data_IF_871994013074
#
_entry.id   IF_871994013074
#
_cell.length_a   1.000
_cell.length_b   1.000
_cell.length_c   1.000
_cell.angle_alpha   90.00
_cell.angle_beta   90.00
_cell.angle_gamma   90.00
#
_symmetry.space_group_name_H-M   'P 1'
#
loop_
_entity.id
_entity.type
_entity.pdbx_description
1 polymer ?
#
# COMPACT_ATOMS: atom_id res chain seq x y z
N UNK A 1 7.93 32.98 -20.27
CA UNK A 1 8.29 31.59 -20.97
C UNK A 1 7.31 31.13 -21.14
N UNK A 2 6.62 30.82 -22.17
CA UNK A 2 5.41 30.06 -22.20
C UNK A 2 5.24 28.08 -21.68
N UNK A 3 4.71 27.74 -21.13
CA UNK A 3 4.64 26.93 -20.83
C UNK A 3 4.77 25.90 -22.15
N UNK A 4 4.66 26.03 -23.36
CA UNK A 4 4.43 25.34 -24.78
C UNK A 4 5.78 25.44 -25.08
N UNK A 5 6.37 26.77 -24.84
CA UNK A 5 7.93 26.28 -25.31
C UNK A 5 9.03 25.88 -24.40
N UNK A 6 8.26 25.27 -23.43
CA UNK A 6 9.36 24.21 -22.10
C UNK A 6 8.91 23.16 -22.68
N UNK A 7 7.49 22.73 -23.24
CA UNK A 7 7.06 21.30 -23.34
C UNK A 7 8.37 20.93 -24.98
N UNK A 8 8.11 22.01 -25.62
CA UNK A 8 8.87 22.02 -26.78
C UNK A 8 10.37 22.02 -26.54
N UNK A 9 11.11 22.40 -25.73
CA UNK A 9 12.29 22.08 -25.15
C UNK A 9 12.66 20.68 -24.38
N UNK A 10 11.95 20.30 -23.84
CA UNK A 10 11.90 18.54 -23.21
C UNK A 10 11.96 17.71 -24.45
N UNK A 11 11.12 18.05 -25.32
CA UNK A 11 10.60 17.07 -26.63
C UNK A 11 11.83 17.12 -27.57
N UNK A 12 12.27 18.08 -27.32
CA UNK A 12 13.52 18.06 -28.76
C UNK A 12 14.78 17.69 -28.27
N UNK A 13 15.32 17.73 -26.80
CA UNK A 13 16.37 17.28 -25.81
C UNK A 13 16.11 15.70 -25.38
N UNK A 14 15.49 14.98 -25.67
CA UNK A 14 15.21 13.90 -25.69
C UNK A 14 15.75 13.32 -24.21
N UNK A 15 15.43 14.54 -23.75
CA UNK A 15 15.78 13.63 -22.03
C UNK A 15 14.47 12.84 -21.63
N UNK A 16 14.33 11.58 -20.89
CA UNK A 16 13.50 11.07 -21.00
C UNK A 16 12.61 11.77 -19.64
N UNK A 17 11.56 11.53 -19.88
CA UNK A 17 10.30 12.37 -18.76
C UNK A 17 11.37 12.32 -17.46
N UNK A 18 11.11 13.68 -16.95
CA UNK A 18 11.49 13.60 -15.69
C UNK A 18 11.08 12.44 -14.48
N UNK A 19 11.46 11.61 -14.17
CA UNK A 19 10.81 10.98 -13.35
C UNK A 19 10.89 11.53 -12.04
N UNK A 20 10.00 12.06 -11.69
CA UNK A 20 9.62 13.03 -10.71
C UNK A 20 9.84 12.71 -9.44
N UNK A 21 10.91 13.16 -8.45
CA UNK A 21 10.86 12.31 -7.16
C UNK A 21 9.58 11.19 -6.57
N UNK A 22 10.08 10.34 -6.52
CA UNK A 22 9.01 8.93 -6.27
C UNK A 22 8.65 9.89 -5.25
N UNK A 23 7.07 9.65 -4.79
CA UNK A 23 6.17 9.73 -3.59
C UNK A 23 6.70 9.35 -2.37
N UNK A 24 7.05 8.16 -2.36
CA UNK A 24 7.65 7.46 -1.91
C UNK A 24 8.87 8.31 -0.78
N UNK A 25 9.49 8.89 -1.91
CA UNK A 25 11.06 9.46 -0.96
C UNK A 25 10.87 10.19 -0.32
N UNK A 26 9.06 10.66 0.11
CA UNK A 26 8.74 11.89 0.93
C UNK A 26 8.77 10.99 2.19
N UNK A 27 8.87 11.85 3.22
CA UNK A 27 8.95 11.85 4.79
C UNK A 27 7.23 11.52 4.84
N UNK A 28 6.39 12.16 4.23
CA UNK A 28 5.20 11.52 4.28
C UNK A 28 4.29 10.65 4.15
N UNK A 29 5.20 10.12 2.99
CA UNK A 29 4.80 9.04 2.26
C UNK A 29 5.52 7.68 3.13
N UNK A 30 6.52 7.64 3.63
CA UNK A 30 7.33 7.07 4.38
C UNK A 30 6.42 6.64 5.97
N UNK A 31 6.00 7.84 6.25
CA UNK A 31 5.02 7.55 7.68
C UNK A 31 3.98 7.24 7.25
N UNK A 32 3.33 7.52 5.95
CA UNK A 32 1.98 6.51 5.30
C UNK A 32 2.07 4.94 5.06
N UNK A 33 3.50 4.86 4.67
CA UNK A 33 3.62 3.30 4.09
C UNK A 33 3.71 2.80 5.43
N UNK A 34 4.00 3.17 6.43
CA UNK A 34 4.35 2.35 7.88
C UNK A 34 2.84 2.30 8.30
N UNK A 35 1.82 3.37 8.22
CA UNK A 35 0.48 3.68 8.75
C UNK A 35 -0.38 2.63 7.94
N UNK A 36 -0.46 2.45 6.80
CA UNK A 36 -0.76 1.48 5.58
C UNK A 36 -0.55 -0.18 5.59
N UNK A 37 0.72 -0.20 6.00
CA UNK A 37 1.16 -1.39 6.09
C UNK A 37 0.42 -2.17 7.87
N UNK A 38 0.97 -1.44 8.43
CA UNK A 38 0.09 -1.75 9.61
C UNK A 38 -1.43 -1.72 9.79
N UNK A 39 -2.21 -0.92 9.38
CA UNK A 39 -3.57 -0.64 8.82
C UNK A 39 -3.80 -2.29 8.23
N UNK A 40 -3.20 -2.61 7.48
CA UNK A 40 -4.06 -3.75 6.40
C UNK A 40 -3.76 -5.00 6.98
N UNK A 41 -2.37 -4.90 8.19
CA UNK A 41 -2.52 -6.11 8.90
C UNK A 41 -3.66 -5.93 9.99
N UNK A 42 -3.86 -5.33 10.44
CA UNK A 42 -5.05 -5.07 11.02
C UNK A 42 -6.49 -5.11 11.03
N UNK A 43 -6.19 -5.23 9.29
CA UNK A 43 -7.58 -5.47 8.66
C UNK A 43 -8.40 -4.08 7.95
N UNK A 44 -7.69 -3.02 8.79
CA UNK A 44 -7.88 -1.77 7.82
C UNK A 44 -7.74 -2.20 6.35
N UNK A 45 -8.51 -1.45 5.50
CA UNK A 45 -8.48 -0.88 3.94
C UNK A 45 -7.99 0.08 3.45
N UNK A 46 -6.77 0.24 3.04
CA UNK A 46 -6.61 1.29 2.03
C UNK A 46 -7.33 2.02 1.56
N UNK A 47 -7.80 3.38 1.43
CA UNK A 47 -8.74 3.45 0.83
C UNK A 47 -8.52 5.19 0.32
N UNK A 48 -8.67 5.12 -0.71
CA UNK A 48 -8.62 6.52 -1.40
C UNK A 48 -9.06 7.70 -0.65
N UNK A 49 -8.65 8.91 -0.84
CA UNK A 49 -9.63 9.65 -0.03
C UNK A 49 -10.65 10.40 -1.26
N UNK A 50 -11.94 10.73 -0.79
CA UNK A 50 -12.73 11.50 -1.98
C UNK A 50 -13.64 12.53 -1.31
N UNK A 51 -13.40 14.01 -2.12
CA UNK A 51 -14.08 14.91 -1.58
C UNK A 51 -15.92 15.10 -1.78
N UNK A 52 -15.85 13.76 -2.81
CA UNK A 52 -17.44 13.68 -2.97
C UNK A 52 -17.87 12.72 -1.89
N UNK A 53 -17.05 12.16 -0.76
CA UNK A 53 -17.96 11.27 0.41
C UNK A 53 -16.99 9.71 0.28
N UNK A 54 -17.73 9.04 -0.22
CA UNK A 54 -17.20 7.38 0.18
C UNK A 54 -15.88 7.33 -0.39
N UNK A 55 -14.60 7.41 0.44
CA UNK A 55 -13.32 7.29 -0.96
C UNK A 55 -13.55 6.20 -1.10
N UNK A 56 -12.93 5.45 -2.39
CA UNK A 56 -12.18 4.19 -3.18
C UNK A 56 -11.20 3.20 -2.71
N UNK A 57 -12.08 2.05 -2.04
CA UNK A 57 -11.03 0.94 -1.48
C UNK A 57 -9.45 0.09 -2.79
N UNK A 58 -8.72 0.95 -2.35
CA UNK A 58 -7.82 0.42 -3.28
C UNK A 58 -6.85 -1.19 -2.93
N UNK A 59 -6.92 -1.39 -1.99
CA UNK A 59 -6.63 -2.75 -1.03
C UNK A 59 -7.29 -2.76 -0.03
N UNK A 60 -7.26 -4.05 0.46
CA UNK A 60 -7.91 -4.52 1.61
C UNK A 60 -7.19 -6.11 1.91
N UNK A 61 -7.87 -6.25 3.00
CA UNK A 61 -7.00 -7.54 3.82
C UNK A 61 -7.30 -8.77 3.03
N UNK A 62 -8.32 -8.98 2.18
CA UNK A 62 -8.83 -9.99 1.06
C UNK A 62 -7.87 -9.88 0.04
N UNK A 63 -6.93 -8.94 -0.74
CA UNK A 63 -5.94 -8.70 -1.47
C UNK A 63 -5.13 -9.23 -0.75
N UNK A 64 -4.52 -8.56 0.57
CA UNK A 64 -3.26 -9.21 0.94
C UNK A 64 -3.25 -10.71 1.20
N UNK A 65 -4.19 -11.44 1.69
CA UNK A 65 -4.28 -12.96 1.91
C UNK A 65 -4.48 -13.93 0.51
N UNK A 66 -4.59 -13.01 -0.62
CA UNK A 66 -4.26 -13.68 -1.84
C UNK A 66 -2.84 -12.94 -2.59
N UNK A 67 -1.97 -12.29 -2.26
CA UNK A 67 -0.97 -12.20 -2.47
C UNK A 67 -0.11 -13.28 -1.68
N UNK A 68 -0.78 -13.11 -0.38
CA UNK A 68 0.32 -14.11 0.74
C UNK A 68 -0.08 -15.38 0.18
N UNK A 69 -0.99 -16.22 -0.31
CA UNK A 69 -1.43 -17.69 -1.27
C UNK A 69 -0.49 -17.69 -2.38
N UNK A 70 -0.32 -16.75 -3.14
CA UNK A 70 0.09 -16.70 -4.53
C UNK A 70 1.85 -17.07 -4.11
N UNK A 71 2.48 -16.08 -3.29
CA UNK A 71 3.76 -16.15 -3.46
C UNK A 71 4.12 -17.57 -2.05
N UNK A 72 3.15 -18.15 -1.53
CA UNK A 72 3.26 -19.29 -0.67
C UNK A 72 3.33 -20.44 -1.93
N UNK A 73 2.33 -20.36 -2.66
CA UNK A 73 2.30 -21.51 -4.39
C UNK A 73 3.52 -21.36 -4.64
N UNK A 74 4.56 -20.36 -5.01
CA UNK A 74 5.52 -20.25 -5.33
C UNK A 74 6.96 -20.88 -5.06
N UNK A 75 6.67 -20.74 -3.79
CA UNK A 75 8.19 -20.86 -2.79
C UNK A 75 7.84 -22.53 -2.15
N UNK A 76 8.74 -23.72 -2.73
CA UNK A 76 8.09 -25.35 -2.64
C UNK A 76 8.82 -25.69 -1.51
N UNK A 77 9.42 -25.23 -0.29
CA UNK A 77 9.67 -25.64 0.95
C UNK A 77 9.61 -24.35 2.01
N UNK A 78 9.16 -24.08 2.86
CA UNK A 78 9.02 -24.88 4.25
C UNK A 78 8.24 -24.50 5.33
N UNK A 79 7.04 -23.85 4.85
CA UNK A 79 5.98 -23.26 5.94
C UNK A 79 4.80 -23.32 5.66
N UNK A 80 4.49 -24.21 4.47
CA UNK A 80 3.00 -24.08 3.94
C UNK A 80 1.39 -24.28 5.11
N UNK A 81 1.74 -25.27 6.33
CA UNK A 81 1.04 -25.20 7.33
C UNK A 81 1.03 -24.10 8.06
N UNK A 82 1.74 -23.42 8.47
CA UNK A 82 1.63 -21.96 9.12
C UNK A 82 1.76 -20.67 8.04
N UNK A 83 1.59 -20.62 7.06
CA UNK A 83 1.05 -20.06 6.23
C UNK A 83 -0.03 -19.82 5.97
N UNK A 84 -0.44 -21.11 5.57
CA UNK A 84 -2.01 -21.77 5.56
C UNK A 84 -3.35 -21.16 6.99
N UNK A 85 -2.21 -21.02 7.97
CA UNK A 85 -2.67 -20.59 9.15
C UNK A 85 -3.03 -18.90 9.45
N UNK A 86 -2.15 -18.39 8.47
CA UNK A 86 -2.05 -17.08 8.30
C UNK A 86 -3.18 -16.70 7.43
N UNK A 87 -3.45 -17.53 6.45
CA UNK A 87 -4.15 -17.40 5.66
C UNK A 87 -5.40 -17.06 5.88
N UNK A 88 -5.87 -18.19 7.27
CA UNK A 88 -7.73 -18.44 7.51
C UNK A 88 -7.65 -17.46 8.68
N UNK A 89 -6.21 -16.92 9.82
CA UNK A 89 -6.59 -15.79 10.13
C UNK A 89 -6.55 -14.62 9.62
N UNK A 90 -5.90 -14.15 8.60
CA UNK A 90 -6.02 -13.23 7.76
C UNK A 90 -7.89 -13.21 7.21
N UNK A 91 -8.25 -14.19 6.91
CA UNK A 91 -9.54 -14.62 5.92
C UNK A 91 -10.47 -14.14 7.43
N UNK A 92 -10.05 -14.14 8.74
CA UNK A 92 -11.66 -14.48 9.50
C UNK A 92 -11.29 -13.53 10.33
N UNK A 93 -10.50 -12.09 10.04
CA UNK A 93 -10.93 -10.83 10.66
C UNK A 93 -9.92 -11.10 12.30
N UNK A 94 -9.58 -11.94 12.54
CA UNK A 94 -8.96 -12.10 14.19
C UNK A 94 -8.10 -11.92 14.76
N UNK A 95 -7.87 -11.22 14.45
CA UNK A 95 -5.76 -10.30 14.63
C UNK A 95 -5.56 -10.57 16.24
N UNK A 96 -6.45 -10.89 16.65
CA UNK A 96 -6.49 -10.89 18.51
C UNK A 96 -6.55 -12.37 18.96
N UNK A 97 -6.20 -12.93 17.98
CA UNK A 97 -6.50 -14.88 18.26
C UNK A 97 -5.12 -15.08 18.61
N UNK A 98 -5.22 -16.31 19.64
CA UNK A 98 -3.85 -16.78 20.26
C UNK A 98 -3.47 -17.34 19.22
N UNK A 99 -3.85 -18.16 17.90
CA UNK A 99 -3.01 -18.71 17.08
C UNK A 99 -2.54 -17.69 16.08
N UNK A 100 -2.77 -16.34 15.72
CA UNK A 100 -2.38 -15.22 15.17
C UNK A 100 -0.87 -15.00 15.50
N UNK A 101 -1.42 -14.75 17.07
CA UNK A 101 0.30 -14.07 17.61
C UNK A 101 1.11 -15.31 17.81
N UNK A 102 0.55 -16.48 18.03
CA UNK A 102 2.05 -17.78 17.79
C UNK A 102 2.26 -17.97 16.18
N UNK A 103 1.59 -17.57 15.30
CA UNK A 103 2.42 -18.04 14.18
C UNK A 103 2.37 -16.53 13.76
N UNK A 104 2.56 -15.44 13.88
CA UNK A 104 2.94 -14.81 13.62
C UNK A 104 4.29 -14.16 14.55
N UNK A 105 4.27 -14.96 15.56
CA UNK A 105 5.53 -14.84 16.39
C UNK A 105 6.71 -16.00 16.25
N UNK A 106 6.16 -16.80 15.54
CA UNK A 106 6.64 -18.16 15.23
C UNK A 106 7.92 -17.59 13.71
N UNK A 107 7.08 -16.55 13.34
CA UNK A 107 7.64 -16.39 11.35
C UNK A 107 8.57 -15.38 12.30
N UNK A 108 8.38 -14.59 13.27
CA UNK A 108 9.74 -13.61 13.64
C UNK A 108 8.74 -12.45 13.56
N UNK A 109 9.23 -11.21 14.88
CA UNK A 109 8.65 -9.99 14.81
C UNK A 109 10.16 -9.59 14.25
N UNK A 110 9.88 -9.42 12.50
CA UNK A 110 10.84 -8.15 12.35
C UNK A 110 10.18 -7.99 10.98
N UNK A 111 10.52 -6.88 10.45
CA UNK A 111 10.12 -6.41 9.12
C UNK A 111 10.40 -7.09 7.81
N UNK A 112 10.91 -8.67 8.09
CA UNK A 112 11.03 -9.67 7.00
C UNK A 112 9.81 -10.75 7.14
N UNK A 113 8.40 -10.87 8.37
CA UNK A 113 7.73 -11.73 7.71
C UNK A 113 7.06 -11.27 6.59
N UNK A 114 6.58 -12.47 5.64
CA UNK A 114 6.11 -12.26 4.58
C UNK A 114 5.02 -11.47 4.34
N UNK A 115 4.17 -11.40 5.16
CA UNK A 115 3.23 -10.95 5.59
C UNK A 115 3.06 -9.14 5.79
N UNK A 116 3.97 -8.66 6.68
CA UNK A 116 4.43 -7.22 7.03
C UNK A 116 5.32 -6.87 5.44
N UNK A 117 6.12 -8.00 5.00
CA UNK A 117 6.86 -7.52 3.30
C UNK A 117 5.62 -7.01 1.86
N UNK A 118 5.20 -8.27 1.98
CA UNK A 118 3.83 -7.81 1.23
C UNK A 118 2.59 -6.98 1.50
N UNK A 119 2.10 -6.32 2.51
CA UNK A 119 1.57 -5.98 3.33
C UNK A 119 1.97 -4.44 2.92
N UNK A 120 3.58 -4.13 2.68
CA UNK A 120 4.00 -3.14 2.51
C UNK A 120 4.64 -3.01 1.23
N UNK A 121 4.74 -3.68 0.44
CA UNK A 121 4.56 -3.70 -1.28
C UNK A 121 3.41 -3.16 -1.57
N UNK A 122 1.88 -3.96 -0.78
CA UNK A 122 0.80 -3.16 -1.23
C UNK A 122 0.85 -1.76 -1.17
N UNK A 123 0.99 -1.39 -0.20
CA UNK A 123 1.02 0.27 0.54
C UNK A 123 1.36 0.87 -0.38
N UNK A 124 2.98 0.41 -0.78
CA UNK A 124 3.66 1.33 -1.57
C UNK A 124 3.32 1.22 -3.78
N UNK A 125 2.80 0.21 -3.57
CA UNK A 125 2.16 0.50 -5.07
C UNK A 125 1.16 1.05 -5.03
N UNK A 126 -0.04 1.59 -4.01
CA UNK A 126 -1.28 1.94 -4.25
C UNK A 126 -0.66 3.48 -3.68
N UNK A 127 0.84 4.10 -3.27
CA UNK A 127 0.93 5.27 -2.90
C UNK A 127 0.58 6.58 -4.12
N UNK A 128 0.61 6.27 -4.93
CA UNK A 128 0.43 7.27 -6.32
C UNK A 128 -0.95 7.67 -6.10
N UNK A 129 -1.60 6.40 -6.50
CA UNK A 129 -3.04 6.81 -6.22
C UNK A 129 -3.99 7.39 -4.96
N UNK A 130 -3.35 7.09 -3.96
CA UNK A 130 -3.58 7.67 -2.63
C UNK A 130 -3.02 8.90 -2.82
N UNK A 131 -2.03 9.35 -2.88
CA UNK A 131 -1.84 10.48 -2.97
C UNK A 131 -2.33 11.65 -4.14
N UNK A 132 -2.35 11.30 -5.47
CA UNK A 132 -3.10 11.60 -6.27
C UNK A 132 -4.77 11.86 -5.54
N UNK A 133 -5.37 10.93 -5.14
CA UNK A 133 -6.43 11.90 -4.42
C UNK A 133 -6.79 12.60 -3.38
N UNK A 134 -5.82 12.33 -2.56
CA UNK A 134 -5.39 13.33 -1.29
C UNK A 134 -4.80 14.81 -2.11
N UNK A 135 -4.36 14.75 -3.15
CA UNK A 135 -4.54 16.13 -3.60
C UNK A 135 -5.61 16.93 -3.96
N UNK A 136 -6.39 15.87 -4.83
CA UNK A 136 -7.43 16.51 -5.54
C UNK A 136 -8.38 16.18 -4.04
N UNK A 137 -8.62 15.79 -3.42
CA UNK A 137 -9.07 16.21 -2.14
C UNK A 137 -8.91 17.62 -1.67
N UNK A 138 -7.37 17.77 -1.07
CA UNK A 138 -7.47 19.05 -0.79
C UNK A 138 -7.32 20.63 -1.27
N UNK A 139 -7.60 20.06 -2.78
CA UNK A 139 -7.64 21.21 -4.04
C UNK A 139 -9.34 21.29 -3.48
N UNK A 140 -9.93 20.56 -3.88
CA UNK A 140 -11.32 20.98 -3.46
C UNK A 140 -12.00 21.32 -2.44
N UNK A 141 -11.27 20.81 -1.21
CA UNK A 141 -11.78 21.36 0.15
C UNK A 141 -10.99 23.21 0.26
N UNK A 142 -10.07 23.52 -0.38
CA UNK A 142 -9.48 24.74 -0.32
C UNK A 142 -10.69 25.55 -1.57
N UNK A 143 -10.81 25.27 -2.42
CA UNK A 143 -11.84 25.59 -3.24
C UNK A 143 -13.10 25.63 -3.00
N UNK A 144 -14.06 24.94 -2.29
CA UNK A 144 -14.80 25.21 -1.75
C UNK A 144 -15.31 25.95 -0.26
N UNK A 145 -13.95 26.04 0.51
CA UNK A 145 -13.76 26.65 1.49
C UNK A 145 -14.75 25.58 3.05
N UNK A 146 -14.82 24.43 3.08
CA UNK A 146 -15.27 23.72 4.09
C UNK A 146 -14.04 23.96 5.49
#
# INVERSE_FOLDING_TARGET
>A
MNALARAQAAYDSRLPPDDGDSVLETSEAQEWVIEATQGLIDGHPIVAPSPYGRGATLASREHLARDVDEHLQATPDFERNVAQILIEIVSCGDTESRLYKLAHGALGYSDDCVVTRLAREMAERNADAYFDAKCEQDRAETECGF
#
